data_IF_932762380515
#
_entry.id   IF_932762380515
#
_cell.length_a   1.000
_cell.length_b   1.000
_cell.length_c   1.000
_cell.angle_alpha   90.00
_cell.angle_beta   90.00
_cell.angle_gamma   90.00
#
_symmetry.space_group_name_H-M   'P 1'
#
loop_
_entity.id
_entity.type
_entity.pdbx_description
1 polymer ?
#
# COMPACT_ATOMS: atom_id res chain seq x y z
N UNK A 1 10.56 3.33 -6.29
CA UNK A 1 10.06 3.24 -4.68
C UNK A 1 9.50 1.80 -4.16
N UNK A 2 9.52 1.40 -3.02
CA UNK A 2 9.02 -0.04 -2.56
C UNK A 2 7.82 -0.61 -2.84
N UNK A 3 6.86 1.15 -2.15
CA UNK A 3 5.27 0.53 -2.21
C UNK A 3 4.71 0.36 -3.35
N UNK A 4 5.44 1.56 -4.22
CA UNK A 4 4.97 1.39 -5.89
C UNK A 4 5.10 -0.05 -6.59
N UNK A 5 6.57 -0.48 -6.46
CA UNK A 5 7.00 -1.91 -6.81
C UNK A 5 6.02 -2.58 -6.71
N UNK A 6 5.45 -3.14 -5.55
CA UNK A 6 4.65 -3.46 -4.92
C UNK A 6 3.32 -3.84 -5.50
N UNK A 7 2.70 -2.06 -5.64
CA UNK A 7 1.19 -2.45 -5.97
C UNK A 7 1.78 -2.02 -7.15
N UNK A 8 1.80 -2.06 -8.46
CA UNK A 8 2.24 -2.25 -9.75
C UNK A 8 2.40 -4.27 -10.04
N UNK A 9 3.27 -4.67 -9.05
CA UNK A 9 3.42 -5.96 -9.13
C UNK A 9 1.52 -6.61 -9.14
N UNK A 10 0.72 -6.23 -7.86
CA UNK A 10 -0.44 -6.69 -7.50
C UNK A 10 -1.20 -5.81 -8.42
N UNK A 11 -1.37 -4.70 -9.43
CA UNK A 11 -1.83 -4.82 -10.13
C UNK A 11 -1.89 -5.51 -11.62
N UNK A 12 -0.51 -5.69 -11.91
CA UNK A 12 -0.26 -7.26 -12.97
C UNK A 12 -0.67 -8.39 -11.99
N UNK A 13 -1.00 -8.50 -11.03
CA UNK A 13 -1.70 -9.81 -10.64
C UNK A 13 -2.78 -9.88 -10.91
N UNK A 14 -3.64 -9.17 -10.95
CA UNK A 14 -5.31 -8.56 -11.29
C UNK A 14 -5.25 -8.77 -12.85
N UNK A 15 -4.71 -8.50 -13.67
CA UNK A 15 -5.14 -8.33 -14.87
C UNK A 15 -5.03 -10.24 -15.52
N UNK A 16 -4.43 -11.15 -15.14
CA UNK A 16 -5.13 -12.28 -14.98
C UNK A 16 -6.37 -12.99 -15.17
N UNK A 17 -6.85 -13.67 -16.35
CA UNK A 17 -7.77 -14.06 -16.80
C UNK A 17 -8.14 -15.32 -16.77
N UNK A 18 -9.21 -15.99 -16.81
CA UNK A 18 -9.76 -17.68 -17.02
C UNK A 18 -10.17 -18.61 -16.03
N UNK A 19 -9.67 -19.75 -15.92
CA UNK A 19 -10.20 -20.74 -15.19
C UNK A 19 -9.25 -20.21 -13.73
N UNK A 20 -9.88 -20.53 -12.35
CA UNK A 20 -8.85 -20.30 -11.27
C UNK A 20 -7.98 -18.95 -10.90
N UNK A 21 -8.86 -17.82 -11.38
CA UNK A 21 -7.92 -16.42 -11.45
C UNK A 21 -7.64 -16.17 -10.14
N UNK A 22 -8.67 -16.41 -9.01
CA UNK A 22 -9.00 -16.09 -7.81
C UNK A 22 -7.72 -16.97 -6.82
N UNK A 23 -7.57 -17.82 -7.45
CA UNK A 23 -6.56 -18.64 -6.38
C UNK A 23 -4.92 -18.38 -7.46
N UNK A 24 -4.84 -18.22 -8.86
CA UNK A 24 -3.50 -17.57 -9.26
C UNK A 24 -3.56 -16.95 -8.74
N UNK A 25 -4.28 -15.40 -8.81
CA UNK A 25 -3.91 -14.21 -8.02
C UNK A 25 -3.94 -14.30 -6.66
N UNK A 26 -4.28 -14.97 -6.08
CA UNK A 26 -3.98 -15.58 -3.94
C UNK A 26 -2.60 -15.77 -4.11
N UNK A 27 -2.12 -16.66 -4.99
CA UNK A 27 -0.71 -17.27 -5.45
C UNK A 27 0.33 -15.78 -5.47
N UNK A 28 -0.09 -15.01 -6.53
CA UNK A 28 0.86 -14.02 -7.02
C UNK A 28 1.23 -12.70 -5.82
N UNK A 29 -0.09 -12.56 -5.16
CA UNK A 29 -0.30 -11.49 -3.88
C UNK A 29 0.43 -12.22 -2.63
N UNK A 30 0.17 -13.76 -2.31
CA UNK A 30 1.12 -14.04 -1.39
C UNK A 30 2.63 -14.08 -1.63
N UNK A 31 3.30 -13.99 -3.08
CA UNK A 31 4.65 -14.24 -3.29
C UNK A 31 5.39 -13.09 -2.62
N UNK A 32 6.26 -13.62 -1.72
CA UNK A 32 7.19 -12.99 -1.05
C UNK A 32 8.42 -12.98 -1.43
N UNK A 33 8.59 -12.36 -2.91
CA UNK A 33 9.97 -12.41 -3.48
C UNK A 33 10.91 -11.03 -2.22
N UNK A 34 11.89 -11.64 -1.33
CA UNK A 34 12.68 -11.37 -1.17
C UNK A 34 12.38 -9.94 -1.41
N UNK A 35 12.37 -8.60 -0.05
CA UNK A 35 11.89 -7.34 0.07
C UNK A 35 13.07 -6.79 -0.89
N UNK A 36 13.44 -5.93 -1.66
CA UNK A 36 14.50 -5.28 -2.04
C UNK A 36 15.42 -5.01 -0.61
N UNK A 37 15.12 -4.52 0.41
CA UNK A 37 15.48 -4.50 1.53
C UNK A 37 15.85 -5.75 2.21
N UNK A 38 15.31 -6.49 1.62
CA UNK A 38 16.14 -7.93 2.21
C UNK A 38 17.20 -8.58 1.06
N UNK A 39 17.14 -7.92 -0.06
CA UNK A 39 17.70 -8.71 -0.98
C UNK A 39 19.43 -7.59 -1.11
N UNK A 40 19.26 -6.10 -0.27
CA UNK A 40 20.32 -5.12 0.01
C UNK A 40 21.16 -5.67 1.33
N UNK A 41 21.01 -6.63 2.04
CA UNK A 41 21.15 -7.19 3.68
C UNK A 41 20.98 -6.22 4.38
N UNK A 42 19.94 -5.17 4.17
CA UNK A 42 20.23 -3.73 5.27
C UNK A 42 20.07 -3.93 6.60
N UNK A 43 19.73 -5.18 7.11
CA UNK A 43 19.48 -5.80 8.14
C UNK A 43 20.83 -5.94 9.03
N UNK A 44 21.89 -6.16 8.46
CA UNK A 44 23.46 -6.44 8.57
C UNK A 44 23.82 -4.98 8.76
N UNK A 45 23.57 -4.00 8.17
CA UNK A 45 24.38 -2.77 7.72
C UNK A 45 24.06 -1.60 8.82
N UNK A 46 22.70 -1.83 9.33
CA UNK A 46 22.05 -1.51 10.46
C UNK A 46 22.98 -0.40 11.27
N UNK A 47 24.30 -0.54 11.65
CA UNK A 47 25.39 -0.52 12.68
C UNK A 47 26.59 0.89 12.24
N UNK A 48 26.14 1.08 11.42
CA UNK A 48 27.39 2.26 10.99
C UNK A 48 26.96 3.49 10.88
N UNK A 49 26.33 4.36 9.98
CA UNK A 49 26.36 5.48 9.80
C UNK A 49 24.81 6.49 9.71
N UNK A 50 23.75 5.64 10.42
CA UNK A 50 22.80 6.64 10.78
C UNK A 50 22.69 7.27 12.35
N UNK A 51 22.67 8.65 12.11
CA UNK A 51 22.93 9.11 13.53
C UNK A 51 21.17 9.15 14.20
N UNK A 52 21.66 8.89 15.66
CA UNK A 52 20.46 8.95 16.42
C UNK A 52 19.38 9.78 16.73
N UNK A 53 19.63 10.65 16.30
CA UNK A 53 18.87 11.87 15.99
C UNK A 53 17.73 11.58 15.10
N UNK A 54 18.07 10.81 13.27
CA UNK A 54 17.78 10.39 12.34
C UNK A 54 16.32 9.15 12.79
N UNK A 55 17.20 8.38 13.58
CA UNK A 55 16.34 7.10 14.24
C UNK A 55 15.30 7.34 15.20
N UNK A 56 15.20 8.44 16.00
CA UNK A 56 14.25 9.73 17.33
C UNK A 56 13.82 10.19 16.17
N UNK A 57 14.04 10.64 15.20
CA UNK A 57 12.54 11.61 14.22
C UNK A 57 12.10 10.61 13.44
N UNK A 58 12.64 9.11 12.96
CA UNK A 58 11.62 8.32 12.43
C UNK A 58 10.56 7.74 13.82
N UNK A 59 11.07 7.73 14.39
CA UNK A 59 9.90 7.23 15.69
C UNK A 59 8.72 8.49 16.42
N UNK A 60 9.24 9.49 15.75
CA UNK A 60 7.86 10.13 15.94
C UNK A 60 7.12 10.37 15.25
N UNK A 61 5.75 9.56 15.54
CA UNK A 61 4.56 9.51 15.12
C UNK A 61 3.90 10.72 14.57
N UNK A 62 4.12 12.25 15.02
CA UNK A 62 3.72 13.08 15.10
C UNK A 62 3.15 13.87 13.85
N UNK A 63 4.73 13.77 12.60
CA UNK A 63 4.79 14.13 11.30
C UNK A 63 3.87 13.45 10.39
N UNK A 64 3.57 11.97 10.73
CA UNK A 64 2.93 11.31 10.28
C UNK A 64 0.99 11.33 10.87
N UNK A 65 1.16 11.54 11.47
CA UNK A 65 0.05 11.77 12.21
C UNK A 65 -0.80 12.93 11.55
N UNK A 66 -0.33 13.87 11.82
CA UNK A 66 -0.21 15.73 10.49
C UNK A 66 -0.56 15.35 9.17
N UNK A 67 0.07 14.21 8.73
CA UNK A 67 0.31 13.99 7.25
C UNK A 67 -1.23 13.15 6.93
N UNK A 68 -1.42 11.98 7.87
CA UNK A 68 -2.79 11.26 7.68
C UNK A 68 -3.47 11.78 7.68
N UNK A 69 -3.66 12.84 8.98
CA UNK A 69 -5.08 13.98 8.59
C UNK A 69 -5.22 14.54 7.68
N UNK A 70 -4.12 15.33 7.07
CA UNK A 70 -4.46 16.66 6.12
C UNK A 70 -5.02 15.95 4.98
N UNK A 71 -4.24 14.64 4.77
CA UNK A 71 -4.95 13.43 3.47
C UNK A 71 -6.03 12.98 3.71
N UNK A 72 -6.97 12.68 4.53
CA UNK A 72 -7.49 12.08 4.98
C UNK A 72 -8.90 11.58 4.17
N UNK A 73 -9.21 12.80 3.17
CA UNK A 73 -10.40 12.77 2.34
C UNK A 73 -10.18 11.61 1.08
N UNK A 74 -8.75 11.64 0.87
CA UNK A 74 -8.35 11.07 -0.11
C UNK A 74 -8.25 9.60 0.05
N UNK A 75 -7.38 9.24 1.03
CA UNK A 75 -7.03 7.82 1.35
C UNK A 75 -8.37 7.12 2.48
N UNK A 76 -9.06 7.63 2.55
CA UNK A 76 -10.79 7.17 3.69
C UNK A 76 -11.23 6.13 2.35
N UNK A 77 -11.21 6.61 1.36
CA UNK A 77 -11.74 6.02 0.42
C UNK A 77 -11.24 4.17 0.10
N UNK A 78 -10.03 4.49 0.28
CA UNK A 78 -9.99 2.89 0.19
C UNK A 78 -9.32 2.21 1.63
N UNK A 79 -10.02 2.22 2.43
CA UNK A 79 -10.03 1.82 3.98
C UNK A 79 -11.00 0.90 3.28
N UNK A 80 -10.33 -0.71 3.99
CA UNK A 80 -10.67 -1.68 4.39
C UNK A 80 -12.16 -2.10 4.88
N UNK A 81 -13.46 -2.62 4.14
CA UNK A 81 -14.30 -2.15 4.99
C UNK A 81 -14.38 -3.75 6.03
N UNK A 82 -13.29 -4.39 5.92
CA UNK A 82 -13.56 -5.76 7.05
C UNK A 82 -12.23 -5.06 8.05
N UNK A 83 -11.75 -4.13 7.63
CA UNK A 83 -10.70 -3.74 8.82
C UNK A 83 -11.70 -2.69 9.55
N UNK A 84 -12.89 -1.80 8.98
CA UNK A 84 -13.45 -1.31 9.65
C UNK A 84 -14.60 -1.75 10.44
N UNK A 85 -14.99 -2.88 9.73
CA UNK A 85 -16.35 -3.52 10.33
C UNK A 85 -17.45 -3.30 9.78
N UNK A 86 -17.65 -2.21 8.34
CA UNK A 86 -19.11 -1.74 7.80
C UNK A 86 -19.11 -2.29 6.67
N UNK A 87 -18.31 -3.46 6.14
CA UNK A 87 -18.38 -4.32 4.79
C UNK A 87 -18.37 -3.58 3.74
N UNK A 88 -18.13 -2.40 3.67
CA UNK A 88 -17.96 -1.95 2.42
C UNK A 88 -16.83 -2.86 1.81
N UNK A 89 -16.71 -2.64 0.40
CA UNK A 89 -16.60 -3.58 -0.93
C UNK A 89 -14.58 -3.14 -0.76
N UNK A 90 -13.89 -2.43 -0.44
CA UNK A 90 -12.21 -2.41 -0.50
C UNK A 90 -11.86 -3.68 0.32
N UNK A 91 -10.98 -4.42 -0.45
CA UNK A 91 -9.71 -5.16 0.79
C UNK A 91 -8.19 -4.59 0.48
N UNK A 92 -7.74 -4.82 1.50
CA UNK A 92 -6.55 -4.56 2.14
C UNK A 92 -6.15 -5.92 1.45
N UNK A 93 -4.84 -6.31 1.22
CA UNK A 93 -4.10 -7.66 0.41
C UNK A 93 -4.70 -8.50 1.66
N UNK A 94 -4.40 -8.37 2.73
CA UNK A 94 -4.38 -9.39 3.77
C UNK A 94 -5.94 -10.22 3.89
N UNK A 95 -7.04 -9.17 4.12
CA UNK A 95 -8.28 -9.61 3.93
C UNK A 95 -8.64 -10.11 2.36
N UNK A 96 -7.82 -9.80 1.08
CA UNK A 96 -8.56 -9.98 0.14
C UNK A 96 -7.72 -11.99 0.18
N UNK A 97 -6.34 -11.84 0.21
CA UNK A 97 -5.66 -13.33 0.49
C UNK A 97 -6.97 -14.57 1.16
N UNK A 98 -7.52 -13.50 2.49
CA UNK A 98 -7.82 -14.53 3.49
C UNK A 98 -9.54 -14.91 2.51
N UNK A 99 -10.36 -13.66 1.80
CA UNK A 99 -11.36 -14.10 1.35
C UNK A 99 -10.96 -15.23 0.03
N UNK A 100 -10.18 -15.04 -0.95
CA UNK A 100 -9.92 -15.89 -1.89
C UNK A 100 -9.58 -17.50 -1.01
N UNK A 101 -9.00 -17.52 -0.22
CA UNK A 101 -8.96 -18.77 0.74
C UNK A 101 -10.47 -19.48 0.67
N UNK A 102 -11.53 -18.30 0.88
CA UNK A 102 -12.88 -18.97 1.47
C UNK A 102 -13.66 -19.45 0.02
N UNK A 103 -13.21 -19.40 -1.23
CA UNK A 103 -14.18 -19.62 -2.54
C UNK A 103 -15.49 -18.74 -2.28
N UNK A 104 -15.23 -17.69 -1.28
CA UNK A 104 -16.22 -16.68 -1.58
C UNK A 104 -16.35 -15.61 -2.83
N UNK A 105 -17.24 -14.96 -3.38
CA UNK A 105 -17.39 -14.14 -3.97
C UNK A 105 -16.80 -13.03 -4.19
N UNK A 106 -15.78 -12.83 -5.01
CA UNK A 106 -14.88 -11.31 -4.75
C UNK A 106 -14.99 -10.67 -6.09
N UNK A 107 -15.31 -9.05 -6.32
CA UNK A 107 -15.60 -8.63 -6.63
C UNK A 107 -14.00 -8.39 -7.74
N UNK A 108 -12.92 -8.70 -8.49
CA UNK A 108 -11.89 -8.39 -8.97
C UNK A 108 -11.73 -7.18 -9.66
N UNK A 109 -13.43 -6.98 -9.72
CA UNK A 109 -13.31 -5.95 -11.35
C UNK A 109 -13.16 -4.59 -10.00
N UNK A 110 -13.85 -4.13 -8.89
CA UNK A 110 -13.30 -3.42 -7.74
C UNK A 110 -11.97 -3.27 -7.49
N UNK A 111 -11.51 -4.16 -7.04
CA UNK A 111 -10.57 -4.18 -6.33
C UNK A 111 -9.12 -4.37 -7.06
N UNK A 112 -9.23 -4.67 -8.72
CA UNK A 112 -8.39 -4.25 -9.59
C UNK A 112 -8.47 -2.55 -9.41
N UNK A 113 -9.81 -2.01 -10.08
CA UNK A 113 -10.21 -0.30 -9.83
C UNK A 113 -9.08 0.09 -9.10
N UNK A 114 -9.56 -0.33 -7.20
CA UNK A 114 -8.99 0.22 -6.07
C UNK A 114 -7.38 0.74 -6.87
N UNK A 115 -6.23 -0.61 -6.84
CA UNK A 115 -4.90 -0.80 -6.85
C UNK A 115 -4.43 -0.10 -7.72
N UNK A 116 -5.37 0.35 -9.30
CA UNK A 116 -4.89 0.84 -10.49
C UNK A 116 -4.67 2.23 -9.76
N UNK A 117 -5.77 2.57 -9.19
CA UNK A 117 -6.18 4.22 -8.62
C UNK A 117 -4.79 4.14 -7.80
N UNK A 118 -4.18 3.16 -6.72
CA UNK A 118 -3.81 3.52 -5.88
C UNK A 118 -1.92 3.68 -6.60
N UNK A 119 -2.42 2.77 -7.75
CA UNK A 119 -0.92 2.91 -8.63
C UNK A 119 -0.38 4.54 -9.64
N UNK A 120 -1.69 4.67 -9.77
CA UNK A 120 -1.61 6.07 -10.29
C UNK A 120 -1.13 7.44 -9.82
N UNK A 121 -1.81 7.24 -8.91
CA UNK A 121 -1.51 8.72 -7.71
C UNK A 121 -0.22 8.38 -6.95
N UNK A 122 0.02 7.06 -6.54
CA UNK A 122 1.63 6.99 -5.83
C UNK A 122 2.77 7.12 -7.05
N UNK A 123 2.41 6.91 -8.82
CA UNK A 123 3.39 7.23 -9.84
C UNK A 123 3.79 8.75 -9.32
N UNK A 124 2.06 9.39 -9.69
CA UNK A 124 2.68 11.31 -9.55
C UNK A 124 3.50 11.27 -8.13
N UNK A 125 3.23 10.91 -7.01
CA UNK A 125 3.88 11.18 -6.01
C UNK A 125 5.33 11.02 -6.16
N UNK A 126 5.46 9.76 -6.38
CA UNK A 126 7.11 9.25 -7.15
C UNK A 126 7.99 10.25 -8.04
N UNK A 127 6.96 10.79 -9.08
CA UNK A 127 7.38 11.74 -10.15
C UNK A 127 8.06 12.48 -9.05
N UNK A 128 7.18 13.59 -8.18
CA UNK A 128 7.70 14.73 -7.30
C UNK A 128 9.19 14.87 -6.93
N UNK A 129 9.65 13.46 -6.74
CA UNK A 129 10.84 14.14 -6.04
C UNK A 129 12.39 13.50 -8.00
N UNK A 130 11.52 13.39 -8.76
CA UNK A 130 13.03 13.64 -9.81
C UNK A 130 12.85 15.38 -10.26
N UNK A 131 14.06 15.61 -10.58
CA UNK A 131 14.42 17.05 -10.61
C UNK A 131 13.51 17.17 -11.62
N UNK A 132 13.07 18.85 -11.86
CA UNK A 132 12.09 19.61 -12.60
C UNK A 132 10.26 18.99 -12.33
N UNK A 133 9.97 18.30 -11.53
CA UNK A 133 9.20 17.89 -10.81
C UNK A 133 8.31 18.27 -9.66
N UNK A 134 9.40 18.74 -8.86
CA UNK A 134 9.17 19.25 -7.62
C UNK A 134 7.80 19.94 -7.40
N UNK A 135 7.03 19.33 -6.21
CA UNK A 135 5.48 19.87 -6.06
C UNK A 135 4.68 20.33 -7.34
N UNK A 136 4.94 18.68 -7.77
CA UNK A 136 3.30 18.54 -8.59
C UNK A 136 2.73 18.03 -8.41
N UNK A 137 3.22 17.49 -7.21
CA UNK A 137 2.10 16.26 -6.66
C UNK A 137 0.93 16.89 -5.86
N UNK A 138 -0.10 16.19 -5.83
CA UNK A 138 -1.18 16.63 -5.25
C UNK A 138 -1.58 16.30 -3.69
N UNK A 139 -2.12 16.68 -3.02
CA UNK A 139 -2.73 15.92 -1.69
C UNK A 139 -3.35 14.79 -1.98
N UNK A 140 -3.89 14.26 -3.32
CA UNK A 140 -4.51 13.18 -3.50
C UNK A 140 -3.56 12.21 -3.65
N UNK A 141 -2.31 12.52 -4.35
CA UNK A 141 -1.02 11.82 -5.02
C UNK A 141 -0.13 11.43 -3.61
N UNK A 142 -0.11 12.36 -2.46
CA UNK A 142 0.22 12.38 -1.42
C UNK A 142 -0.69 11.17 -0.75
N UNK A 143 -1.74 11.20 -0.40
CA UNK A 143 -2.01 10.29 0.19
C UNK A 143 -2.22 8.94 -0.02
N UNK A 144 -1.98 8.60 -1.28
CA UNK A 144 -1.85 7.15 -2.04
C UNK A 144 -0.32 6.29 -1.27
N UNK A 145 0.02 7.27 -1.07
CA UNK A 145 1.30 6.33 -0.07
C UNK A 145 0.82 5.75 0.81
N UNK A 146 0.05 6.58 1.95
CA UNK A 146 -1.02 5.46 3.21
C UNK A 146 -1.66 5.00 2.30
N UNK A 147 -2.48 4.48 1.47
CA UNK A 147 -3.05 4.23 0.78
C UNK A 147 -2.88 2.69 0.36
N UNK A 148 -0.99 2.89 -0.04
CA UNK A 148 -0.36 1.54 -0.58
C UNK A 148 0.13 1.22 0.35
N UNK A 149 0.46 1.60 1.79
CA UNK A 149 0.92 1.05 2.96
C UNK A 149 -0.10 -0.05 3.69
N UNK A 150 -1.07 0.73 4.14
CA UNK A 150 -2.50 -0.01 4.29
C UNK A 150 -2.65 -0.69 3.37
N UNK A 151 -2.62 -0.71 2.26
CA UNK A 151 -3.33 -1.80 1.52
C UNK A 151 -2.36 -3.38 1.20
N UNK A 152 -1.02 -3.09 1.69
CA UNK A 152 -0.24 -3.84 1.81
C UNK A 152 -0.25 -4.39 3.26
N UNK A 153 -0.09 -4.14 4.05
CA UNK A 153 0.23 -3.98 5.74
C UNK A 153 -1.43 -4.32 6.57
N UNK A 154 -2.13 -4.03 5.86
CA UNK A 154 -3.64 -3.72 6.60
C UNK A 154 -3.65 -2.38 7.05
N UNK A 155 -5.21 -2.00 7.61
CA UNK A 155 -5.87 -0.92 8.13
C UNK A 155 -5.62 -0.56 10.13
N UNK A 156 -5.71 -2.06 10.27
CA UNK A 156 -6.31 -2.15 11.65
C UNK A 156 -5.02 -0.78 13.06
N UNK A 157 -3.81 -0.93 12.49
CA UNK A 157 -3.09 -0.22 12.78
C UNK A 157 -3.27 1.14 12.73
N UNK A 158 -3.97 1.46 11.70
CA UNK A 158 -3.77 3.34 11.07
C UNK A 158 -5.37 3.81 11.62
N UNK A 159 -6.41 2.70 11.48
CA UNK A 159 -7.79 3.06 12.17
C UNK A 159 -7.45 3.89 13.37
N UNK A 160 -6.86 3.49 14.81
CA UNK A 160 -7.06 4.67 15.63
C UNK A 160 -6.58 5.70 15.67
N UNK A 161 -5.72 5.96 14.09
CA UNK A 161 -5.24 7.35 14.06
C UNK A 161 -5.96 8.26 13.51
N UNK A 162 -7.74 8.12 13.58
CA UNK A 162 -8.40 8.78 12.46
C UNK A 162 -10.04 9.17 13.98
#
# INVERSE_FOLDING_TARGET
>A
MLYQDLMERALRAFALRGPGQVRRLARRLQATDPCHLCDLNLGQVAGAHVRAERIAEGRDPRALRAFAEHTRRYWWRAVCGRCLGDGSTPRCRPHLLEEASRAGPIDLGAQRAQVKYIVEHLTVYHQSFVWGYHGTETDEDRAALISAVCWCSGWRAWIPFV
#
